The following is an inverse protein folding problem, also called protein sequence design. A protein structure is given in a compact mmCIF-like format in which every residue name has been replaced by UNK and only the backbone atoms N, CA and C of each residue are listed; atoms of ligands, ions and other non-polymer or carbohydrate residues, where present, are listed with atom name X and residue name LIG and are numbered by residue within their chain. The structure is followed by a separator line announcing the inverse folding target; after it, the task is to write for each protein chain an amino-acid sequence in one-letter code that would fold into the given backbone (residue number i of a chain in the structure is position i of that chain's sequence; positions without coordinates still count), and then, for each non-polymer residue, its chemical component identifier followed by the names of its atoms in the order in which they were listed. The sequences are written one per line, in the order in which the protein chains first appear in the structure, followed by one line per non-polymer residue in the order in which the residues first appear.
data_IF_933487115220
#
_entry.id   IF_933487115220
#
_cell.length_a   1.000
_cell.length_b   1.000
_cell.length_c   1.000
_cell.angle_alpha   90.00
_cell.angle_beta   90.00
_cell.angle_gamma   90.00
#
_symmetry.space_group_name_H-M   'P 1'
#
loop_
_entity.id
_entity.type
_entity.pdbx_description
1 polymer ?
#
# COMPACT_ATOMS: atom_id res chain seq x y z
N UNK A 1 22.42 25.04 29.88
CA UNK A 1 21.47 25.75 29.27
C UNK A 1 20.23 24.95 28.32
N UNK A 2 19.23 25.56 28.74
CA UNK A 2 17.78 24.74 28.03
C UNK A 2 17.65 25.39 26.62
N UNK A 3 18.49 24.55 25.57
CA UNK A 3 18.44 24.55 23.83
C UNK A 3 17.01 25.35 23.90
N UNK A 4 16.83 26.58 23.15
CA UNK A 4 15.85 27.48 22.97
C UNK A 4 14.93 27.06 21.81
N UNK A 5 15.48 25.46 21.38
CA UNK A 5 15.08 25.00 19.81
C UNK A 5 14.46 23.37 20.41
N UNK A 6 13.75 23.25 21.64
CA UNK A 6 12.67 22.20 21.60
C UNK A 6 11.95 21.97 20.73
N UNK A 7 12.03 20.97 19.79
CA UNK A 7 11.53 20.30 18.44
C UNK A 7 10.16 19.57 18.93
N UNK A 8 9.12 19.60 18.84
CA UNK A 8 8.00 18.41 18.92
C UNK A 8 8.79 17.34 18.51
N UNK A 9 8.78 15.83 18.97
CA UNK A 9 9.04 14.79 18.58
C UNK A 9 7.99 13.94 17.96
N UNK A 10 6.45 14.13 19.05
CA UNK A 10 5.41 13.16 18.79
C UNK A 10 4.69 13.82 19.95
N UNK A 11 3.18 13.82 18.72
CA UNK A 11 1.84 14.70 19.28
C UNK A 11 0.48 13.01 19.58
N UNK A 12 0.05 13.35 19.88
CA UNK A 12 -0.74 11.72 20.25
C UNK A 12 -1.16 11.53 21.31
N UNK A 13 -2.19 10.52 21.47
CA UNK A 13 -3.02 10.18 22.99
C UNK A 13 -1.89 8.92 23.50
N UNK A 14 -2.57 8.72 25.08
CA UNK A 14 -1.53 7.73 25.86
C UNK A 14 -2.84 6.75 25.83
N UNK A 15 -2.11 5.94 25.08
CA UNK A 15 -3.33 4.18 25.00
C UNK A 15 -3.24 3.65 26.07
N UNK A 16 -2.06 3.27 26.23
CA UNK A 16 -1.63 2.42 27.42
C UNK A 16 -0.96 3.07 28.60
N UNK A 17 -0.78 2.66 29.89
CA UNK A 17 0.11 2.71 30.87
C UNK A 17 0.28 1.44 32.06
N UNK A 18 1.98 1.41 31.39
CA UNK A 18 1.94 0.22 31.97
C UNK A 18 2.96 0.66 33.39
N UNK A 19 2.35 0.33 34.62
CA UNK A 19 3.47 0.77 35.41
C UNK A 19 3.76 -0.56 36.29
N UNK A 20 5.53 -0.27 35.87
CA UNK A 20 6.46 -1.47 36.28
C UNK A 20 7.83 -0.57 36.57
N UNK A 21 8.69 -1.04 36.23
CA UNK A 21 10.19 -0.59 36.38
C UNK A 21 11.06 -1.31 34.64
N UNK A 22 11.18 -0.90 33.75
CA UNK A 22 10.76 0.74 33.87
C UNK A 22 9.08 1.11 33.95
N UNK A 23 8.71 2.24 33.83
CA UNK A 23 7.82 2.77 33.57
C UNK A 23 7.65 2.97 31.94
N UNK A 24 6.70 2.54 31.49
CA UNK A 24 6.40 2.55 29.92
C UNK A 24 4.78 3.20 29.50
N UNK A 25 4.98 4.30 28.77
CA UNK A 25 3.86 4.51 28.10
C UNK A 25 3.54 4.48 26.83
N UNK A 26 2.79 4.47 26.18
CA UNK A 26 2.31 3.50 25.10
C UNK A 26 1.51 4.76 24.40
N UNK A 27 1.75 5.01 23.11
CA UNK A 27 1.36 6.44 22.71
C UNK A 27 0.86 5.94 21.29
N UNK A 28 -0.02 6.31 20.75
CA UNK A 28 -0.47 6.66 19.49
C UNK A 28 -0.96 8.03 18.63
N UNK A 29 -0.35 8.04 17.56
CA UNK A 29 -0.45 9.58 16.50
C UNK A 29 -2.51 9.66 16.68
N UNK A 30 -2.19 10.39 15.42
CA UNK A 30 -4.10 11.12 15.58
C UNK A 30 -4.78 9.92 14.62
N UNK A 31 -3.49 8.97 14.28
CA UNK A 31 -4.06 7.59 13.80
C UNK A 31 -5.27 6.78 14.59
N UNK A 32 -5.17 7.29 15.95
CA UNK A 32 -5.74 6.70 16.90
C UNK A 32 -7.47 6.96 17.31
N UNK A 33 -7.86 8.35 16.68
CA UNK A 33 -9.02 8.91 16.57
C UNK A 33 -9.75 7.88 15.41
N UNK A 34 -9.07 7.86 14.24
CA UNK A 34 -9.51 7.14 13.32
C UNK A 34 -9.86 5.60 13.60
N UNK A 35 -9.52 5.34 14.52
CA UNK A 35 -9.62 4.05 15.25
C UNK A 35 -10.82 3.68 16.03
N UNK A 36 -10.94 5.26 16.76
CA UNK A 36 -12.16 5.04 17.90
C UNK A 36 -14.08 5.67 17.39
N UNK A 37 -13.18 6.41 16.29
CA UNK A 37 -14.39 6.66 15.49
C UNK A 37 -15.20 6.01 14.37
N UNK A 38 -16.49 5.54 14.96
CA UNK A 38 -16.90 4.70 14.02
C UNK A 38 -17.80 5.28 13.44
N UNK A 39 -18.34 4.48 12.40
CA UNK A 39 -19.53 4.96 11.11
C UNK A 39 -20.37 3.87 11.35
N UNK A 40 -21.36 4.48 10.79
CA UNK A 40 -22.57 4.01 10.05
C UNK A 40 -22.43 2.57 8.79
N UNK A 41 -23.33 1.74 8.68
CA UNK A 41 -23.04 1.36 7.59
C UNK A 41 -22.93 1.98 6.50
N UNK A 42 -22.21 1.60 5.38
CA UNK A 42 -21.61 2.69 4.44
C UNK A 42 -21.87 1.67 2.93
N UNK A 43 -22.59 2.08 2.16
CA UNK A 43 -22.63 1.74 0.85
C UNK A 43 -22.53 2.78 -0.18
N UNK A 44 -21.34 2.69 -0.67
CA UNK A 44 -21.48 3.87 -1.89
C UNK A 44 -22.35 3.34 -3.36
N UNK A 45 -22.24 4.31 -4.06
CA UNK A 45 -22.35 4.27 -5.66
C UNK A 45 -21.71 3.08 -6.41
N UNK A 46 -22.94 2.60 -7.28
CA UNK A 46 -22.25 1.16 -8.15
C UNK A 46 -21.15 2.03 -9.45
N UNK A 47 -20.94 3.05 -9.20
CA UNK A 47 -20.58 3.67 -10.27
C UNK A 47 -19.21 3.85 -10.18
N UNK A 48 -18.18 3.14 -9.05
CA UNK A 48 -17.16 3.38 -8.57
C UNK A 48 -17.45 4.58 -7.65
N UNK A 49 -15.81 4.82 -6.90
CA UNK A 49 -15.87 5.48 -5.38
C UNK A 49 -14.71 6.52 -5.94
N UNK A 50 -15.03 8.29 -6.22
CA UNK A 50 -14.00 8.56 -6.19
C UNK A 50 -13.46 8.90 -4.02
N UNK A 51 -11.78 8.97 -4.22
CA UNK A 51 -10.82 8.41 -2.78
C UNK A 51 -11.30 10.12 -2.34
N UNK A 52 -10.74 11.61 -3.08
CA UNK A 52 -11.25 12.45 -2.53
C UNK A 52 -12.30 13.43 -2.31
N UNK A 53 -13.37 12.32 -2.48
CA UNK A 53 -14.88 12.77 -2.43
C UNK A 53 -15.38 11.62 -1.17
N UNK A 54 -15.09 10.08 -1.01
CA UNK A 54 -15.39 9.71 -0.33
C UNK A 54 -14.76 9.68 1.29
N UNK A 55 -13.20 10.22 1.30
CA UNK A 55 -12.60 10.27 2.87
C UNK A 55 -13.01 11.08 3.59
N UNK A 56 -13.29 12.42 2.98
CA UNK A 56 -13.67 13.55 3.57
C UNK A 56 -15.24 13.39 4.27
N UNK A 57 -16.03 12.38 3.83
CA UNK A 57 -17.15 12.47 4.44
C UNK A 57 -16.76 11.25 5.95
N UNK A 58 -16.23 10.16 5.69
CA UNK A 58 -15.45 9.19 6.78
C UNK A 58 -14.62 9.98 8.26
N UNK A 59 -13.76 10.74 7.29
CA UNK A 59 -13.13 11.92 8.24
C UNK A 59 -14.23 13.18 9.10
N UNK A 60 -15.60 13.25 8.71
CA UNK A 60 -16.17 14.07 9.87
C UNK A 60 -16.58 13.90 10.94
N UNK A 61 -16.06 14.86 11.96
CA UNK A 61 -15.83 15.03 13.28
C UNK A 61 -15.04 14.29 13.99
N UNK A 62 -13.83 14.17 13.30
CA UNK A 62 -12.58 13.15 13.67
C UNK A 62 -11.59 14.57 14.17
N UNK A 63 -11.78 15.60 13.29
CA UNK A 63 -10.80 16.62 13.37
C UNK A 63 -9.72 16.83 12.39
N UNK A 64 -9.57 15.25 11.55
CA UNK A 64 -8.69 15.53 10.75
C UNK A 64 -9.20 15.61 9.47
N UNK A 65 -7.86 16.60 9.20
CA UNK A 65 -8.20 16.77 7.39
C UNK A 65 -7.38 15.98 6.60
N UNK A 66 -8.15 16.18 5.27
CA UNK A 66 -6.83 15.50 3.74
C UNK A 66 -6.22 16.87 3.76
N UNK A 67 -4.76 15.94 3.75
CA UNK A 67 -3.54 16.77 3.04
C UNK A 67 -4.10 17.11 1.54
N UNK A 68 -3.15 18.16 1.48
CA UNK A 68 -3.60 18.89 0.06
C UNK A 68 -3.36 18.10 -1.26
N UNK A 69 -2.55 17.41 -1.03
CA UNK A 69 -1.81 16.67 -2.20
C UNK A 69 -3.30 15.40 -2.56
N UNK A 70 -3.68 14.81 -1.43
CA UNK A 70 -4.55 13.79 -1.22
C UNK A 70 -5.99 14.34 -1.90
N UNK A 71 -6.28 15.58 -2.03
CA UNK A 71 -7.57 16.59 -2.67
C UNK A 71 -7.62 16.61 -4.23
N UNK A 72 -6.06 16.33 -4.80
CA UNK A 72 -6.13 16.88 -6.01
C UNK A 72 -6.30 15.33 -6.86
N UNK A 73 -6.18 14.71 -5.56
CA UNK A 73 -6.28 12.83 -6.49
C UNK A 73 -7.81 12.47 -6.79
N UNK A 74 -7.72 12.36 -8.45
CA UNK A 74 -9.10 11.50 -9.05
C UNK A 74 -8.85 9.92 -9.16
N UNK A 75 -8.39 9.67 -8.32
CA UNK A 75 -8.66 7.78 -8.08
C UNK A 75 -9.59 7.30 -8.04
N UNK A 76 -10.14 6.57 -8.46
CA UNK A 76 -11.72 5.63 -8.14
C UNK A 76 -11.24 4.41 -7.85
N UNK A 77 -11.78 3.63 -7.17
CA UNK A 77 -11.62 2.80 -6.23
C UNK A 77 -13.01 1.60 -6.91
N UNK A 78 -13.22 0.30 -6.40
CA UNK A 78 -14.51 -0.15 -6.73
C UNK A 78 -15.54 0.38 -5.54
N UNK A 79 -16.75 -0.17 -5.59
CA UNK A 79 -17.87 -0.23 -4.57
C UNK A 79 -17.48 -0.72 -3.56
N UNK A 80 -17.55 0.54 -2.42
CA UNK A 80 -17.62 -0.07 -0.95
C UNK A 80 -18.78 -0.50 -0.40
N UNK A 81 -18.99 -1.69 -0.04
CA UNK A 81 -19.88 -2.10 1.26
C UNK A 81 -19.32 -2.61 3.05
N UNK A 82 -19.97 -1.71 3.53
CA UNK A 82 -19.42 -2.14 5.15
C UNK A 82 -21.28 -2.38 5.65
N UNK A 83 -22.06 -3.77 5.80
CA UNK A 83 -23.10 -3.62 6.22
C UNK A 83 -23.14 -3.49 8.16
N UNK A 84 -22.00 -3.98 8.81
CA UNK A 84 -21.80 -3.68 10.10
C UNK A 84 -20.92 -2.32 10.34
N UNK A 85 -21.12 -1.65 11.72
CA UNK A 85 -20.45 -0.45 11.82
C UNK A 85 -19.21 -1.17 12.04
N UNK A 86 -18.31 0.00 11.58
CA UNK A 86 -17.03 -0.17 11.08
C UNK A 86 -16.12 1.53 12.01
N UNK A 87 -15.03 1.18 12.20
CA UNK A 87 -13.93 2.43 11.86
C UNK A 87 -13.59 2.84 10.85
N UNK A 88 -13.25 4.09 11.13
CA UNK A 88 -12.55 4.71 10.01
C UNK A 88 -11.10 4.30 9.95
N UNK A 89 -10.52 3.98 10.40
CA UNK A 89 -9.26 2.77 10.42
C UNK A 89 -9.57 1.54 9.81
N UNK A 90 -10.57 1.14 9.85
CA UNK A 90 -11.04 -0.29 9.25
C UNK A 90 -11.20 0.35 7.45
N UNK A 91 -12.19 1.26 6.82
CA UNK A 91 -12.06 1.42 5.77
C UNK A 91 -10.76 1.88 5.13
N UNK A 92 -10.29 2.62 6.04
CA UNK A 92 -8.44 2.94 5.03
C UNK A 92 -7.35 1.62 5.53
N UNK A 93 -7.61 0.94 6.35
CA UNK A 93 -7.10 -0.71 6.52
C UNK A 93 -7.34 -1.10 4.74
N UNK A 94 -8.99 -1.33 4.57
CA UNK A 94 -8.95 -1.57 3.33
C UNK A 94 -8.24 -1.35 1.96
N UNK A 95 -7.96 0.25 1.88
CA UNK A 95 -7.22 0.99 1.00
C UNK A 95 -5.88 -0.04 0.96
N UNK A 96 -5.51 -0.12 1.72
CA UNK A 96 -4.27 -1.13 1.88
C UNK A 96 -4.53 -2.00 0.46
N UNK A 97 -5.47 -2.86 1.02
CA UNK A 97 -5.39 -4.16 -0.07
C UNK A 97 -5.47 -3.88 -1.66
N UNK A 98 -5.92 -2.25 -1.81
CA UNK A 98 -6.01 -1.80 -3.75
C UNK A 98 -4.16 -1.31 -3.85
N UNK A 99 -3.53 -1.75 -2.91
CA UNK A 99 -2.27 -0.65 -2.71
C UNK A 99 -2.35 0.61 -2.85
N UNK A 100 -3.06 0.92 -2.10
CA UNK A 100 -3.05 2.66 -1.46
C UNK A 100 -3.22 2.87 0.30
N UNK A 101 -2.04 3.31 0.15
CA UNK A 101 -1.66 3.96 1.23
C UNK A 101 -2.10 5.05 1.96
N UNK A 102 -2.13 5.04 3.93
CA UNK A 102 -2.30 6.21 4.37
C UNK A 102 -1.76 6.25 5.41
N UNK A 103 -1.31 7.76 5.29
CA UNK A 103 -0.15 8.00 6.66
C UNK A 103 -0.48 9.31 7.17
N UNK A 104 -0.39 9.49 8.30
CA UNK A 104 -0.35 10.63 9.11
C UNK A 104 0.75 11.90 8.62
N UNK A 105 0.49 12.83 8.21
CA UNK A 105 1.27 13.45 7.68
C UNK A 105 1.22 15.17 8.46
N UNK A 106 2.31 16.11 9.10
CA UNK A 106 2.45 17.21 9.69
C UNK A 106 2.28 18.31 8.33
N UNK A 107 0.96 18.97 7.97
CA UNK A 107 1.19 19.58 7.42
C UNK A 107 1.02 20.96 7.54
N UNK A 108 1.89 22.16 7.70
CA UNK A 108 2.10 23.03 8.55
C UNK A 108 1.90 23.23 10.26
N UNK A 109 2.24 21.97 10.37
CA UNK A 109 2.04 22.00 11.74
C UNK A 109 1.27 20.76 12.51
N UNK A 110 0.15 20.91 11.39
CA UNK A 110 -0.91 20.51 11.91
C UNK A 110 -1.24 18.80 11.37
N UNK A 111 -1.61 17.80 11.69
CA UNK A 111 -1.93 16.34 11.32
C UNK A 111 -2.89 15.95 10.12
N UNK A 112 -2.52 15.71 9.09
CA UNK A 112 -3.03 15.53 7.73
C UNK A 112 -3.32 14.38 7.67
N UNK A 113 -4.29 13.50 7.20
CA UNK A 113 -4.24 12.13 6.11
C UNK A 113 -3.67 12.23 4.59
N UNK A 114 -2.64 12.13 4.58
CA UNK A 114 -2.33 11.36 3.42
C UNK A 114 -2.74 10.12 2.79
N UNK A 115 -3.35 10.48 1.65
CA UNK A 115 -3.56 8.77 0.80
C UNK A 115 -3.44 9.26 -0.27
N UNK A 116 -2.46 7.74 -1.17
CA UNK A 116 -2.46 7.66 -2.60
C UNK A 116 -1.48 6.23 -2.75
N UNK A 117 -1.09 6.83 -3.91
CA UNK A 117 -0.45 4.83 -4.13
C UNK A 117 1.13 4.92 -4.01
N UNK A 118 2.11 4.33 -3.20
CA UNK A 118 3.25 4.42 -3.35
C UNK A 118 4.16 3.59 -4.00
N UNK A 119 3.90 3.26 -5.66
CA UNK A 119 4.56 2.00 -6.45
C UNK A 119 4.38 2.96 -8.12
N UNK A 120 3.91 3.94 -7.59
CA UNK A 120 4.04 4.31 -9.39
C UNK A 120 4.67 5.56 -9.65
N UNK A 121 4.84 5.24 -10.76
CA UNK A 121 5.76 6.65 -11.84
C UNK A 121 5.67 8.07 -11.16
N UNK A 122 6.89 8.24 -10.47
CA UNK A 122 7.36 9.59 -9.98
C UNK A 122 6.20 10.49 -10.70
N UNK A 123 5.71 10.32 -11.92
CA UNK A 123 4.61 11.23 -12.21
C UNK A 123 3.15 11.14 -12.68
N UNK A 124 2.40 10.23 -11.90
CA UNK A 124 1.48 10.27 -11.25
C UNK A 124 0.54 10.87 -10.52
N UNK A 125 -0.52 11.43 -10.71
CA UNK A 125 -1.04 12.52 -9.57
C UNK A 125 -1.51 11.37 -8.67
N UNK A 126 -1.74 10.25 -8.41
CA UNK A 126 -1.69 9.64 -8.07
C UNK A 126 -0.53 8.76 -6.68
N UNK A 127 0.43 9.44 -6.45
CA UNK A 127 1.39 9.26 -5.82
C UNK A 127 1.85 10.02 -4.83
N UNK A 128 1.49 8.93 -3.36
CA UNK A 128 2.61 9.67 -2.20
C UNK A 128 3.29 10.37 -2.61
N UNK A 129 4.33 10.26 -3.27
CA UNK A 129 5.87 10.59 -3.43
C UNK A 129 5.91 12.11 -3.95
N UNK A 130 4.08 13.00 -4.38
CA UNK A 130 4.56 13.93 -5.10
C UNK A 130 5.13 15.01 -4.64
N UNK A 131 4.74 14.91 -3.12
CA UNK A 131 4.69 16.06 -2.66
C UNK A 131 6.20 15.45 -1.00
N UNK A 132 6.59 14.61 -1.28
CA UNK A 132 7.85 14.34 -0.13
C UNK A 132 9.45 15.01 -1.09
N UNK A 133 10.12 15.09 0.11
CA UNK A 133 11.07 16.43 -0.41
C UNK A 133 12.06 15.09 -1.55
N UNK A 134 12.39 16.15 -2.74
CA UNK A 134 13.24 14.97 -3.79
C UNK A 134 14.70 14.03 -3.55
N UNK A 135 15.12 15.08 -2.02
CA UNK A 135 16.41 14.90 -1.64
C UNK A 135 15.81 13.88 -0.48
N UNK A 136 16.32 12.14 -1.09
CA UNK A 136 16.57 11.56 0.03
C UNK A 136 17.42 11.73 1.39
N UNK A 137 17.19 11.08 2.41
CA UNK A 137 18.52 10.86 3.75
C UNK A 137 19.54 9.99 3.38
N UNK A 138 20.40 10.31 3.22
CA UNK A 138 21.77 9.40 3.04
C UNK A 138 21.93 8.42 4.41
N UNK A 139 22.07 7.21 4.12
CA UNK A 139 22.18 6.35 5.12
C UNK A 139 23.36 5.48 4.83
N UNK A 140 24.91 5.29 5.34
CA UNK A 140 25.55 4.76 5.33
C UNK A 140 25.42 3.78 6.00
N UNK A 141 26.21 2.75 5.87
CA UNK A 141 25.72 0.97 6.41
C UNK A 141 26.47 1.30 7.72
N UNK A 142 28.41 1.18 7.19
CA UNK A 142 29.23 2.01 8.49
C UNK A 142 28.78 2.77 9.35
N UNK A 143 28.39 3.71 9.23
CA UNK A 143 28.43 4.70 9.80
C UNK A 143 26.98 5.08 10.25
N UNK A 144 25.85 4.96 10.06
CA UNK A 144 24.18 5.49 10.68
C UNK A 144 23.59 4.33 11.06
N UNK A 145 24.04 2.97 10.46
CA UNK A 145 23.26 1.22 10.99
C UNK A 145 23.69 1.29 12.15
N UNK A 146 22.99 0.68 13.29
CA UNK A 146 23.33 0.47 14.31
C UNK A 146 23.03 -1.56 14.86
N UNK A 147 22.13 -1.37 13.77
CA UNK A 147 21.56 -3.31 13.67
C UNK A 147 20.76 -2.97 12.13
N UNK A 148 20.77 -4.24 11.60
CA UNK A 148 19.67 -4.89 10.84
C UNK A 148 19.55 -5.85 10.10
N UNK A 149 18.01 -6.60 9.77
CA UNK A 149 17.73 -7.83 9.43
C UNK A 149 17.47 -8.02 8.29
N UNK A 150 18.09 -7.16 7.29
CA UNK A 150 17.44 -6.73 5.87
C UNK A 150 17.32 -8.02 5.27
N UNK A 151 17.06 -8.79 4.12
CA UNK A 151 17.10 -9.83 2.83
C UNK A 151 16.46 -9.39 2.21
N UNK A 152 16.72 -9.35 0.68
CA UNK A 152 16.41 -9.26 -0.42
C UNK A 152 15.95 -9.85 -1.07
N UNK A 153 14.76 -10.30 -1.58
CA UNK A 153 13.87 -10.56 -2.13
C UNK A 153 13.95 -10.26 -4.22
N UNK A 154 14.38 -10.99 -4.68
CA UNK A 154 14.57 -10.47 -6.17
C UNK A 154 13.49 -11.75 -6.74
N UNK A 155 12.47 -10.70 -6.86
CA UNK A 155 11.41 -11.16 -7.90
C UNK A 155 11.05 -11.11 -9.07
N UNK A 156 11.29 -12.13 -10.36
CA UNK A 156 11.28 -11.78 -11.59
C UNK A 156 9.75 -11.59 -12.16
N UNK A 157 9.73 -10.12 -12.33
CA UNK A 157 8.50 -9.70 -12.80
C UNK A 157 7.69 -10.12 -14.18
N UNK A 158 8.93 -10.81 -14.85
CA UNK A 158 8.47 -11.75 -15.87
C UNK A 158 7.81 -13.14 -15.35
N UNK A 159 7.83 -13.32 -14.51
CA UNK A 159 7.05 -14.56 -14.69
C UNK A 159 6.30 -14.85 -13.54
N UNK A 160 5.53 -13.54 -13.55
CA UNK A 160 4.57 -13.02 -12.47
C UNK A 160 3.79 -12.42 -13.63
N UNK A 161 2.16 -12.88 -13.22
CA UNK A 161 1.06 -12.45 -13.47
C UNK A 161 0.28 -12.07 -12.37
N UNK A 162 -1.55 -11.20 -12.74
CA UNK A 162 -1.92 -10.88 -11.58
C UNK A 162 -3.38 -11.12 -12.61
N UNK A 163 -3.87 -11.85 -11.62
CA UNK A 163 -5.67 -11.85 -12.05
C UNK A 163 -6.26 -10.74 -11.45
N UNK A 164 -6.58 -10.12 -11.62
CA UNK A 164 -7.57 -8.97 -11.34
C UNK A 164 -9.43 -9.55 -12.04
N UNK A 165 -10.11 -9.31 -10.84
CA UNK A 165 -11.64 -9.98 -10.77
C UNK A 165 -12.30 -8.82 -10.44
N UNK A 166 -13.32 -8.50 -10.96
CA UNK A 166 -14.44 -7.64 -10.66
C UNK A 166 -15.77 -8.51 -10.70
N UNK A 167 -16.43 -8.44 -8.99
CA UNK A 167 -17.56 -8.96 -8.39
C UNK A 167 -18.60 -7.86 -8.74
N UNK A 168 -19.40 -8.27 -9.71
CA UNK A 168 -20.97 -7.26 -9.68
C UNK A 168 -22.30 -7.53 -9.04
N UNK A 169 -23.09 -6.74 -8.53
CA UNK A 169 -23.98 -7.16 -7.62
C UNK A 169 -25.44 -8.22 -8.18
N UNK A 170 -24.96 -8.44 -9.66
CA UNK A 170 -25.82 -9.66 -10.20
C UNK A 170 -25.31 -11.05 -9.79
N UNK A 171 -24.45 -10.61 -9.28
CA UNK A 171 -23.10 -12.26 -9.35
C UNK A 171 -22.51 -12.61 -10.83
N UNK A 172 -22.19 -11.71 -11.47
CA UNK A 172 -21.45 -11.59 -12.37
C UNK A 172 -20.13 -11.48 -12.10
N UNK A 173 -19.29 -12.18 -13.05
CA UNK A 173 -17.58 -11.38 -12.54
C UNK A 173 -17.17 -11.06 -14.42
N UNK A 174 -16.04 -10.07 -13.91
CA UNK A 174 -15.08 -9.97 -14.96
C UNK A 174 -13.57 -10.44 -14.45
N UNK A 175 -12.85 -11.03 -15.31
CA UNK A 175 -11.50 -11.49 -14.67
C UNK A 175 -10.40 -10.87 -16.01
N UNK A 176 -9.53 -10.11 -15.44
CA UNK A 176 -8.49 -10.01 -16.63
C UNK A 176 -6.89 -10.14 -15.72
N UNK A 177 -6.43 -11.29 -16.81
CA UNK A 177 -5.15 -11.52 -16.23
C UNK A 177 -4.17 -10.39 -17.16
N UNK A 178 -3.31 -9.79 -16.11
CA UNK A 178 -2.31 -9.11 -16.67
C UNK A 178 -1.15 -9.21 -16.28
N UNK A 179 0.00 -8.60 -17.14
CA UNK A 179 1.09 -9.31 -16.80
C UNK A 179 2.21 -8.10 -17.34
N UNK A 180 3.77 -8.32 -17.20
CA UNK A 180 4.78 -6.73 -17.70
C UNK A 180 4.82 -7.21 -19.25
N UNK A 181 4.76 -6.15 -20.25
CA UNK A 181 5.02 -6.34 -21.42
C UNK A 181 6.71 -7.05 -22.02
N UNK A 182 6.93 -8.36 -22.52
CA UNK A 182 8.37 -8.94 -22.66
C UNK A 182 8.90 -8.16 -23.50
N UNK A 183 8.48 -6.72 -23.74
CA UNK A 183 9.32 -6.67 -25.10
C UNK A 183 9.11 -4.75 -24.69
N UNK A 184 8.47 -4.26 -23.59
CA UNK A 184 8.88 -2.98 -22.93
C UNK A 184 8.34 -3.13 -21.34
N UNK A 185 9.03 -3.38 -20.44
CA UNK A 185 8.48 -3.76 -19.10
C UNK A 185 8.38 -2.38 -17.96
N UNK A 186 8.37 -1.26 -18.72
CA UNK A 186 7.41 0.13 -18.39
C UNK A 186 6.06 -0.81 -18.71
N UNK A 187 5.70 -1.51 -19.61
CA UNK A 187 4.21 -1.01 -19.83
C UNK A 187 3.06 -2.71 -19.47
N UNK A 188 2.19 -2.79 -19.55
CA UNK A 188 1.46 -3.83 -18.80
C UNK A 188 0.96 -4.57 -20.35
N UNK A 189 0.92 -5.46 -20.48
CA UNK A 189 -0.15 -6.46 -21.11
C UNK A 189 -1.53 -7.06 -20.62
N UNK A 190 -2.29 -7.08 -21.26
CA UNK A 190 -3.52 -8.56 -20.64
C UNK A 190 -3.81 -9.32 -22.14
N UNK A 191 -3.17 -10.47 -21.04
CA UNK A 191 -3.34 -11.72 -21.81
C UNK A 191 -4.02 -12.62 -21.59
N UNK A 192 -5.36 -12.08 -20.52
CA UNK A 192 -6.52 -12.46 -20.87
C UNK A 192 -7.70 -12.14 -20.14
N UNK A 193 -8.95 -12.09 -21.41
CA UNK A 193 -10.15 -11.27 -20.37
C UNK A 193 -11.19 -12.39 -20.30
N UNK A 194 -12.04 -12.40 -19.51
CA UNK A 194 -13.27 -12.99 -19.53
C UNK A 194 -14.55 -12.98 -18.55
N UNK A 195 -15.24 -12.66 -19.42
CA UNK A 195 -16.69 -12.25 -18.71
C UNK A 195 -17.45 -13.45 -17.79
N UNK A 196 -17.93 -13.60 -17.06
CA UNK A 196 -18.58 -14.96 -16.27
C UNK A 196 -19.96 -14.33 -15.84
N UNK A 197 -20.75 -14.91 -17.16
CA UNK A 197 -22.58 -14.64 -16.00
C UNK A 197 -22.62 -15.22 -14.71
N UNK A 198 -23.79 -14.92 -14.24
CA UNK A 198 -24.16 -15.52 -12.77
C UNK A 198 -24.65 -16.96 -13.25
N UNK A 199 -25.07 -17.52 -14.27
CA UNK A 199 -25.67 -18.77 -14.56
C UNK A 199 -24.33 -19.93 -15.03
N UNK A 200 -23.49 -19.39 -15.57
CA UNK A 200 -21.65 -19.71 -15.94
C UNK A 200 -21.18 -20.05 -14.94
N UNK A 201 -21.29 -19.25 -13.75
CA UNK A 201 -20.64 -19.35 -12.41
C UNK A 201 -21.22 -19.95 -11.42
N UNK A 202 -22.73 -20.78 -11.50
CA UNK A 202 -23.24 -21.55 -10.44
C UNK A 202 -22.78 -22.74 -11.42
N UNK A 203 -22.49 -22.96 -12.74
CA UNK A 203 -21.98 -24.29 -13.32
C UNK A 203 -20.94 -24.45 -13.24
N UNK A 204 -19.89 -22.85 -13.20
CA UNK A 204 -18.69 -23.50 -13.15
C UNK A 204 -18.50 -24.09 -11.57
N UNK A 205 -18.85 -23.81 -10.39
CA UNK A 205 -18.79 -24.25 -9.18
C UNK A 205 -19.04 -25.69 -8.89
N UNK A 206 -20.51 -25.88 -10.16
CA UNK A 206 -20.77 -27.25 -9.82
C UNK A 206 -20.03 -28.19 -10.39
N UNK A 207 -19.06 -28.10 -11.23
CA UNK A 207 -18.29 -28.81 -11.94
C UNK A 207 -17.17 -28.91 -11.57
N UNK A 208 -16.75 -28.13 -10.77
CA UNK A 208 -15.32 -27.94 -9.75
C UNK A 208 -15.48 -29.13 -8.95
N UNK A 209 -16.72 -29.25 -8.10
CA UNK A 209 -16.76 -30.50 -6.83
C UNK A 209 -16.94 -31.58 -7.89
N UNK A 210 -16.86 -31.69 -9.13
CA UNK A 210 -17.73 -33.10 -9.33
C UNK A 210 -16.14 -33.56 -10.17
N UNK A 211 -15.23 -33.28 -10.10
CA UNK A 211 -14.15 -33.39 -10.92
C UNK A 211 -12.37 -33.11 -10.18
N UNK A 212 -12.39 -34.20 -9.30
CA UNK A 212 -10.74 -34.48 -8.87
C UNK A 212 -9.68 -33.40 -9.47
N UNK A 213 -9.14 -32.74 -9.34
CA UNK A 213 -8.20 -31.81 -9.52
C UNK A 213 -7.26 -31.76 -10.63
N UNK A 214 -7.70 -31.61 -11.44
CA UNK A 214 -7.12 -30.91 -12.50
C UNK A 214 -8.29 -29.85 -12.91
N UNK A 215 -7.44 -28.64 -12.72
CA UNK A 215 -7.57 -27.41 -13.37
C UNK A 215 -7.38 -27.50 -14.73
N UNK A 216 -8.42 -27.96 -16.11
CA UNK A 216 -8.28 -27.51 -16.74
C UNK A 216 -8.58 -26.21 -17.56
N UNK A 217 -7.98 -25.31 -17.75
CA UNK A 217 -8.45 -23.79 -17.71
C UNK A 217 -9.01 -23.57 -18.85
N UNK A 218 -10.12 -24.09 -19.53
CA UNK A 218 -10.94 -23.71 -20.69
C UNK A 218 -12.07 -22.51 -20.10
N UNK A 219 -11.43 -21.82 -20.24
CA UNK A 219 -12.20 -20.31 -19.99
C UNK A 219 -11.76 -19.62 -21.84
N UNK A 220 -12.63 -20.05 -22.88
CA UNK A 220 -12.93 -19.42 -24.43
C UNK A 220 -13.01 -17.55 -24.62
N UNK A 221 -12.23 -17.19 -24.64
CA UNK A 221 -11.59 -15.90 -25.76
C UNK A 221 -10.54 -16.16 -26.58
N UNK A 222 -11.06 -16.02 -27.50
CA UNK A 222 -10.36 -15.71 -28.99
C UNK A 222 -9.00 -15.43 -28.47
N UNK A 223 -7.99 -15.63 -27.71
CA UNK A 223 -6.15 -15.55 -27.55
C UNK A 223 -5.44 -16.60 -27.68
N UNK A 224 -4.72 -16.25 -28.03
CA UNK A 224 -3.31 -17.62 -28.14
C UNK A 224 -3.20 -17.74 -26.71
N UNK A 225 -3.26 -18.66 -26.29
CA UNK A 225 -3.03 -20.07 -25.43
C UNK A 225 -1.90 -20.18 -24.53
N UNK A 226 -1.73 -18.42 -23.82
CA UNK A 226 -0.57 -18.04 -23.04
C UNK A 226 -0.70 -19.56 -22.13
N UNK A 227 0.49 -20.16 -21.73
CA UNK A 227 0.34 -21.10 -20.67
C UNK A 227 0.50 -20.56 -19.38
N UNK A 228 -0.45 -20.19 -18.40
CA UNK A 228 -0.62 -19.74 -17.63
C UNK A 228 0.39 -20.45 -16.36
N UNK A 229 0.65 -21.67 -16.30
CA UNK A 229 1.75 -22.60 -15.78
C UNK A 229 2.76 -21.96 -15.22
N UNK A 230 3.19 -21.23 -16.13
CA UNK A 230 4.68 -20.73 -16.43
C UNK A 230 4.77 -18.96 -15.26
N UNK A 231 3.54 -18.62 -14.95
CA UNK A 231 3.75 -17.81 -14.37
C UNK A 231 3.09 -17.86 -12.95
N UNK A 232 3.86 -16.99 -11.68
CA UNK A 232 3.27 -17.14 -10.55
C UNK A 232 2.01 -15.91 -10.47
N UNK A 233 1.12 -16.69 -10.16
CA UNK A 233 -0.43 -15.79 -10.69
C UNK A 233 -0.86 -15.72 -9.11
N UNK A 234 -0.68 -13.98 -9.20
CA UNK A 234 -1.63 -13.06 -7.75
C UNK A 234 -2.53 -12.89 -8.13
N UNK A 235 -3.97 -12.97 -7.01
CA UNK A 235 -5.02 -12.43 -7.42
C UNK A 235 -5.32 -11.49 -6.72
N UNK A 236 -6.30 -10.50 -7.39
CA UNK A 236 -6.82 -8.66 -6.79
C UNK A 236 -7.98 -8.57 -6.72
N UNK A 237 -8.78 -8.50 -6.26
CA UNK A 237 -10.60 -8.44 -5.97
C UNK A 237 -11.22 -6.78 -6.13
N UNK A 238 -12.19 -6.26 -6.85
CA UNK A 238 -12.73 -5.50 -6.27
C UNK A 238 -14.33 -6.04 -6.77
N UNK A 239 -14.83 -4.59 -6.58
CA UNK A 239 -16.43 -5.08 -6.23
C UNK A 239 -17.00 -4.01 -6.81
N UNK A 240 -17.61 -4.21 -8.24
CA UNK A 240 -18.58 -3.14 -8.59
C UNK A 240 -17.64 -2.35 -9.46
N UNK A 241 -16.56 -2.41 -10.04
CA UNK A 241 -15.69 -1.67 -10.88
C UNK A 241 -15.98 -1.91 -12.40
N UNK A 242 -15.83 -0.86 -13.41
CA UNK A 242 -15.85 -0.83 -14.50
C UNK A 242 -14.38 -1.60 -15.27
N UNK A 243 -14.15 -2.01 -16.19
CA UNK A 243 -13.13 -3.00 -16.47
C UNK A 243 -11.77 -2.03 -16.73
N UNK A 244 -11.76 -0.69 -17.21
CA UNK A 244 -10.99 0.30 -17.31
C UNK A 244 -10.19 0.17 -16.01
N UNK A 245 -11.15 0.88 -14.75
CA UNK A 245 -10.73 1.27 -13.85
C UNK A 245 -10.29 -0.55 -12.86
N UNK A 246 -10.63 -1.18 -13.20
CA UNK A 246 -10.13 -2.27 -12.69
C UNK A 246 -8.72 -2.75 -13.47
N UNK A 247 -7.97 -2.64 -14.44
CA UNK A 247 -6.83 -2.54 -14.56
C UNK A 247 -5.91 -1.89 -14.70
N UNK A 248 -7.02 -1.01 -14.34
CA UNK A 248 -5.53 0.42 -14.08
C UNK A 248 -5.13 0.06 -12.49
N UNK A 249 -6.05 -0.15 -12.00
CA UNK A 249 -6.11 -0.70 -10.13
C UNK A 249 -5.31 -1.97 -10.06
N UNK A 250 -5.22 -2.80 -11.17
CA UNK A 250 -4.66 -4.09 -10.87
C UNK A 250 -3.01 -3.75 -11.51
N UNK A 251 -2.69 -2.54 -12.20
CA UNK A 251 -1.48 -2.21 -13.17
C UNK A 251 -0.50 -2.00 -11.84
N UNK A 252 -1.57 -0.72 -11.28
CA UNK A 252 -0.86 -0.56 -9.49
C UNK A 252 -0.23 -1.36 -8.65
N UNK A 253 -1.40 -2.43 -8.67
CA UNK A 253 -1.40 -3.45 -7.42
C UNK A 253 -0.04 -4.12 -8.28
N UNK A 254 -0.20 -4.64 -9.28
CA UNK A 254 1.12 -5.31 -10.05
C UNK A 254 2.49 -4.72 -9.94
N UNK A 255 2.17 -3.70 -9.82
CA UNK A 255 3.88 -2.67 -9.46
C UNK A 255 4.20 -3.01 -8.10
N UNK A 256 3.08 -2.61 -7.34
CA UNK A 256 3.53 -2.78 -6.08
C UNK A 256 4.28 -4.26 -5.74
N UNK A 257 3.60 -5.49 -5.73
CA UNK A 257 3.25 -7.12 -5.90
C UNK A 257 5.17 -7.40 -6.75
N UNK A 258 5.60 -6.80 -7.33
CA UNK A 258 6.46 -7.26 -8.51
C UNK A 258 7.84 -6.26 -8.10
N UNK A 259 7.49 -5.69 -7.31
CA UNK A 259 9.26 -4.86 -7.21
C UNK A 259 9.92 -5.89 -6.23
N UNK A 260 11.33 -5.50 -6.95
CA UNK A 260 11.97 -6.33 -6.19
C UNK A 260 12.44 -5.53 -4.75
N UNK A 261 11.80 -6.53 -3.61
CA UNK A 261 11.94 -5.62 -2.05
C UNK A 261 12.97 -6.02 -1.12
N UNK A 262 13.29 -5.07 -0.05
CA UNK A 262 13.97 -6.00 0.74
C UNK A 262 12.53 -5.91 1.91
N UNK A 263 12.77 -7.08 2.40
CA UNK A 263 12.02 -7.20 3.50
C UNK A 263 13.06 -7.02 4.69
N UNK A 264 12.52 -7.13 6.36
CA UNK A 264 12.81 -6.38 7.56
C UNK A 264 13.04 -5.21 7.36
N UNK A 265 14.20 -5.04 8.15
CA UNK A 265 13.92 -3.43 8.86
C UNK A 265 15.62 -3.41 9.00
N UNK A 266 15.93 -1.87 9.57
CA UNK A 266 16.97 -1.22 10.03
C UNK A 266 16.95 -0.28 10.85
N UNK A 267 17.87 -0.66 12.31
CA UNK A 267 17.85 0.42 13.40
C UNK A 267 19.01 1.63 12.92
N UNK A 268 18.78 2.65 12.89
CA UNK A 268 20.01 3.89 12.67
C UNK A 268 19.70 4.52 14.00
N UNK A 269 20.90 5.27 13.94
CA UNK A 269 21.17 6.55 14.81
C UNK A 269 20.13 7.85 14.22
N UNK A 270 19.15 8.13 15.45
CA UNK A 270 18.11 8.59 15.09
C UNK A 270 18.44 10.16 14.49
N UNK A 271 17.56 10.22 13.27
CA UNK A 271 17.65 11.64 12.75
C UNK A 271 16.31 12.20 12.81
N UNK A 272 16.30 13.00 13.17
CA UNK A 272 14.66 14.23 13.64
C UNK A 272 14.04 14.19 12.73
N UNK A 273 14.42 14.25 11.23
CA UNK A 273 13.29 14.40 10.06
C UNK A 273 13.02 13.55 9.69
N UNK A 274 13.20 11.44 9.98
CA UNK A 274 12.53 10.60 9.41
C UNK A 274 11.17 10.57 9.94
N UNK A 275 10.18 10.64 8.96
CA UNK A 275 8.85 10.13 9.16
C UNK A 275 8.35 8.73 7.70
N UNK A 276 7.30 8.21 7.98
CA UNK A 276 6.60 7.34 7.22
C UNK A 276 6.88 8.37 5.90
N UNK A 277 7.25 7.42 4.81
CA UNK A 277 6.68 8.45 3.08
C UNK A 277 8.48 9.42 2.65
N UNK A 278 8.97 9.23 3.97
CA UNK A 278 10.77 9.79 2.91
C UNK A 278 11.34 8.87 2.44
N UNK A 279 12.00 9.48 1.45
CA UNK A 279 12.73 9.08 0.69
C UNK A 279 14.37 8.77 1.30
N UNK A 280 15.03 7.79 1.59
CA UNK A 280 15.85 7.03 1.98
C UNK A 280 17.34 6.33 0.65
N UNK A 281 18.11 7.00 0.78
CA UNK A 281 19.34 5.87 -0.24
C UNK A 281 20.40 5.55 0.74
N UNK A 282 20.49 4.45 0.54
CA UNK A 282 20.87 3.14 1.39
C UNK A 282 22.22 3.07 0.59
N UNK A 283 23.56 3.41 1.33
CA UNK A 283 24.80 2.99 0.96
C UNK A 283 25.58 2.06 1.22
N UNK A 284 25.77 0.59 0.68
CA UNK A 284 26.71 -0.74 1.99
C UNK A 284 27.31 -1.27 0.76
N UNK A 285 28.86 -0.75 1.28
CA UNK A 285 29.76 -1.28 0.67
C UNK A 285 30.12 -3.01 0.58
N UNK A 286 30.05 -3.25 1.68
CA UNK A 286 29.74 -5.10 1.74
C UNK A 286 28.95 -5.86 0.85
N UNK A 287 27.78 -5.24 0.77
CA UNK A 287 26.18 -5.45 -0.35
C UNK A 287 26.11 -4.86 -0.58
N UNK A 288 26.63 -4.24 -2.37
CA UNK A 288 26.11 -3.60 -3.44
C UNK A 288 25.06 -3.76 -3.54
N UNK A 289 24.55 -4.71 -3.78
CA UNK A 289 23.00 -5.25 -3.92
C UNK A 289 21.85 -4.37 -2.81
N UNK A 290 22.37 -3.75 -2.04
CA UNK A 290 21.21 -3.14 -0.89
C UNK A 290 21.18 -1.78 -1.67
N UNK A 291 22.18 -1.24 -2.41
CA UNK A 291 22.46 -0.13 -2.67
C UNK A 291 20.87 0.55 -3.50
N UNK A 292 20.81 1.99 -3.17
CA UNK A 292 19.37 2.77 -3.64
C UNK A 292 18.83 3.44 -3.09
N UNK A 293 17.72 3.68 -3.64
CA UNK A 293 17.14 4.77 -3.32
C UNK A 293 15.51 3.99 -2.75
N UNK A 294 14.71 4.01 -1.39
CA UNK A 294 13.74 3.47 -0.83
C UNK A 294 12.58 4.68 -0.33
N UNK A 295 11.82 3.81 -0.26
CA UNK A 295 10.71 4.87 0.38
C UNK A 295 10.63 3.98 2.01
N UNK A 296 10.33 5.28 2.68
CA UNK A 296 10.03 4.40 4.20
C UNK A 296 8.51 3.95 4.76
N UNK A 297 8.40 3.14 5.27
CA UNK A 297 6.64 2.75 5.19
C UNK A 297 6.52 3.00 6.49
N UNK A 298 7.35 2.73 7.51
CA UNK A 298 7.02 3.00 9.17
C UNK A 298 8.33 3.30 9.88
N UNK A 299 8.05 4.40 10.65
CA UNK A 299 9.23 4.72 11.75
C UNK A 299 8.68 4.05 12.83
N UNK A 300 9.86 3.31 13.70
CA UNK A 300 9.67 3.76 15.19
C UNK A 300 10.89 4.18 15.68
N UNK A 301 10.61 5.15 16.72
CA UNK A 301 11.26 5.86 17.16
C UNK A 301 11.53 5.48 18.68
N UNK A 302 12.93 5.05 18.99
CA UNK A 302 12.95 4.96 20.68
C UNK A 302 13.95 6.53 21.27
N UNK A 303 13.73 6.23 22.20
CA UNK A 303 14.93 6.73 23.10
C UNK A 303 14.65 6.34 24.66
N UNK A 304 16.02 6.19 25.09
CA UNK A 304 16.65 5.93 26.70
C UNK A 304 18.16 5.44 26.24
N UNK A 305 18.45 4.59 27.54
CA UNK A 305 19.63 4.58 27.74
C UNK A 305 20.95 4.13 26.45
N UNK A 306 20.29 3.46 25.47
CA UNK A 306 20.85 3.18 24.18
C UNK A 306 20.81 4.39 23.29
N UNK A 307 20.43 5.27 23.83
CA UNK A 307 20.66 6.99 23.41
C UNK A 307 19.62 6.76 21.88
N UNK A 308 19.24 7.77 21.09
CA UNK A 308 17.53 7.93 20.36
C UNK A 308 18.26 6.93 19.00
N UNK A 309 17.06 6.32 19.06
CA UNK A 309 17.40 5.12 17.79
C UNK A 309 15.84 5.59 16.81
N UNK A 310 16.48 5.04 15.36
CA UNK A 310 14.61 4.71 14.78
C UNK A 310 15.39 3.57 13.97
N UNK A 311 14.08 2.48 13.99
CA UNK A 311 13.72 1.30 12.97
C UNK A 311 12.92 1.39 12.14
N UNK A 312 12.73 1.26 10.86
CA UNK A 312 12.56 2.02 9.32
C UNK A 312 12.69 0.58 8.82
N UNK A 313 11.27 0.63 7.97
CA UNK A 313 11.06 -0.53 7.64
C UNK A 313 10.90 0.45 5.95
N UNK A 314 11.92 -0.60 5.22
CA UNK A 314 12.17 0.19 3.58
C UNK A 314 11.65 -0.61 2.59
N UNK A 315 10.64 -1.47 2.41
CA UNK A 315 10.08 -2.52 1.86
C UNK A 315 10.10 -2.23 0.16
N UNK A 316 10.49 -0.47 -0.39
CA UNK A 316 9.99 -0.34 -1.62
C UNK A 316 11.63 0.36 -2.31
N UNK A 317 12.27 -0.72 -3.15
CA UNK A 317 13.07 0.37 -4.15
C UNK A 317 12.53 1.32 -4.79
N UNK A 318 13.18 2.39 -5.24
CA UNK A 318 12.42 3.25 -6.35
C UNK A 318 13.41 3.23 -7.32
N UNK A 319 15.03 3.38 -6.64
CA UNK A 319 16.01 3.27 -8.03
C UNK A 319 17.18 2.72 -7.81
N UNK A 320 18.28 1.92 -8.52
CA UNK A 320 19.69 1.80 -8.19
C UNK A 320 20.75 2.73 -7.63
N UNK A 321 19.96 3.71 -8.35
CA UNK A 321 20.76 5.69 -7.70
C UNK A 321 20.57 5.69 -6.69
#
# INVERSE_FOLDING_TARGET
GIDENLKTMFDGYITSIISGNPFTLECEDMGYILKQTALDPIETSAKGTKINEFVPKILKGTGIKLHPSTKEMNMEIGQIIYPQSCTVADILNRFKKWGIMCYMRNYNGVPHLAIGRTFFSVNTSESLLKDMPDTPYDIEFDENVAEDNLSIHKLDPALMALEAIAMYPDNSMFKATIRRDPKDTSKFQVINETKISKNQLKNTLLSEYDKNNNLTNQYGGKNTKIDLSAYNIRTFHEYNVNRNTLIKNAEAKFGEISQTGIDGDITIFGDFGLQAGCKVRLTDNLNPERNGTYVVSEVITTFGVRGYRQKLKIPYKLSDK
#
